data_IF_211922580137
#
_entry.id   IF_211922580137
#
_cell.length_a   1.000
_cell.length_b   1.000
_cell.length_c   1.000
_cell.angle_alpha   90.00
_cell.angle_beta   90.00
_cell.angle_gamma   90.00
#
_symmetry.space_group_name_H-M   'P 1'
#
loop_
_entity.id
_entity.type
_entity.pdbx_description
1 polymer ?
#
# COMPACT_ATOMS: atom_id res chain seq x y z
N UNK A 1 2.64 -7.98 51.11
CA UNK A 1 2.32 -9.13 51.09
C UNK A 1 1.84 -9.34 49.37
N UNK A 2 2.84 -9.82 48.62
CA UNK A 2 2.46 -9.81 47.39
C UNK A 2 1.53 -11.27 46.76
N UNK A 3 0.72 -10.78 46.41
CA UNK A 3 -0.46 -11.63 45.65
C UNK A 3 0.43 -12.46 44.66
N UNK A 4 -0.05 -13.92 44.28
CA UNK A 4 0.62 -14.37 43.31
C UNK A 4 -0.43 -14.53 42.53
N UNK A 5 0.03 -14.65 41.18
CA UNK A 5 -0.77 -14.49 39.69
C UNK A 5 -1.74 -15.54 39.45
N UNK A 6 -1.58 -16.75 40.85
CA UNK A 6 -2.28 -17.85 40.64
C UNK A 6 -3.56 -17.59 41.49
N UNK A 7 -3.72 -16.57 42.86
CA UNK A 7 -4.08 -16.56 43.66
C UNK A 7 -5.01 -15.23 42.84
N UNK A 8 -4.72 -14.22 41.97
CA UNK A 8 -5.04 -13.33 40.89
C UNK A 8 -5.84 -14.34 40.13
N UNK A 9 -5.60 -15.63 39.88
CA UNK A 9 -6.66 -16.15 38.60
C UNK A 9 -7.59 -16.67 39.42
N UNK A 10 -7.14 -17.28 40.53
CA UNK A 10 -8.14 -18.02 41.49
C UNK A 10 -9.46 -17.30 41.60
N UNK A 11 -9.01 -16.01 41.97
CA UNK A 11 -10.49 -14.80 42.01
C UNK A 11 -10.81 -14.56 41.18
N UNK A 12 -10.15 -14.46 40.06
CA UNK A 12 -11.09 -14.93 38.64
C UNK A 12 -12.02 -15.21 37.75
N UNK A 13 -11.84 -16.81 39.14
CA UNK A 13 -12.20 -18.39 38.49
C UNK A 13 -13.75 -17.82 38.30
N UNK A 14 -14.66 -18.30 37.64
CA UNK A 14 -15.71 -18.62 38.32
C UNK A 14 -16.28 -19.67 38.96
N UNK A 15 -16.96 -19.39 39.97
CA UNK A 15 -17.32 -20.72 41.01
C UNK A 15 -18.52 -21.66 39.49
N UNK A 16 -17.59 -23.03 39.90
CA UNK A 16 -18.77 -23.92 38.71
C UNK A 16 -17.90 -24.24 37.54
N UNK A 17 -16.70 -22.80 36.94
CA UNK A 17 -16.16 -23.35 35.48
C UNK A 17 -14.94 -23.66 35.62
N UNK A 18 -14.08 -24.61 34.43
CA UNK A 18 -12.67 -24.70 34.45
C UNK A 18 -11.26 -23.55 35.39
N UNK A 19 -10.46 -24.14 35.69
CA UNK A 19 -9.81 -23.32 36.71
C UNK A 19 -9.10 -22.41 35.24
N UNK A 20 -8.79 -22.90 33.97
CA UNK A 20 -8.04 -22.13 33.15
C UNK A 20 -8.79 -20.86 32.38
N UNK A 21 -10.30 -20.78 33.40
CA UNK A 21 -11.21 -19.85 32.57
C UNK A 21 -10.49 -18.20 33.49
N UNK A 22 -9.91 -18.70 34.84
CA UNK A 22 -9.57 -17.36 35.43
C UNK A 22 -7.90 -16.65 34.69
N UNK A 23 -7.48 -17.78 34.08
CA UNK A 23 -6.23 -17.26 33.38
C UNK A 23 -6.85 -16.33 31.95
N UNK A 24 -7.64 -17.04 31.18
CA UNK A 24 -8.35 -16.68 30.32
C UNK A 24 -8.91 -15.31 30.48
N UNK A 25 -9.28 -14.83 31.27
CA UNK A 25 -9.91 -13.75 31.76
C UNK A 25 -9.04 -12.48 32.74
N UNK A 26 -7.70 -12.79 32.48
CA UNK A 26 -6.87 -12.30 33.45
C UNK A 26 -5.74 -11.96 31.49
N UNK A 27 -5.76 -12.57 31.31
CA UNK A 27 -5.05 -12.69 29.54
C UNK A 27 -6.39 -11.43 28.82
N UNK A 28 -7.46 -11.80 28.99
CA UNK A 28 -8.32 -11.05 28.35
C UNK A 28 -8.34 -9.51 29.02
N UNK A 29 -8.05 -9.11 29.98
CA UNK A 29 -8.19 -7.98 30.72
C UNK A 29 -6.28 -7.16 30.58
N UNK A 30 -5.57 -8.01 31.08
CA UNK A 30 -4.58 -7.95 30.33
C UNK A 30 -4.01 -7.21 28.95
N UNK A 31 -4.94 -8.02 27.40
CA UNK A 31 -5.04 -7.54 26.21
C UNK A 31 -6.09 -6.08 26.22
N UNK A 32 -6.89 -5.92 26.83
CA UNK A 32 -7.83 -4.51 26.95
C UNK A 32 -6.65 -3.76 27.84
N UNK A 33 -6.24 -3.86 28.61
CA UNK A 33 -4.87 -2.96 29.07
C UNK A 33 -4.30 -2.47 28.35
N UNK A 34 -3.73 -3.39 27.85
CA UNK A 34 -3.10 -2.77 26.36
C UNK A 34 -3.39 -2.08 25.21
N UNK A 35 -4.40 -3.00 24.76
CA UNK A 35 -5.35 -2.26 23.90
C UNK A 35 -5.73 -0.86 24.18
N UNK A 36 -6.17 -0.17 25.67
CA UNK A 36 -6.15 1.05 26.12
C UNK A 36 -5.29 1.92 26.23
N UNK A 37 -4.30 1.75 26.80
CA UNK A 37 -2.78 1.65 26.30
C UNK A 37 -2.29 2.10 25.22
N UNK A 38 -2.03 1.55 24.14
CA UNK A 38 -2.20 1.33 22.72
C UNK A 38 -3.20 2.52 21.71
N UNK A 39 -4.47 2.63 22.37
CA UNK A 39 -5.26 3.29 21.84
C UNK A 39 -5.15 5.09 21.43
N UNK A 40 -4.27 5.86 22.42
CA UNK A 40 -4.00 6.81 21.93
C UNK A 40 -2.65 6.71 20.56
N UNK A 41 -2.58 5.83 20.37
CA UNK A 41 -1.26 5.59 19.56
C UNK A 41 -2.19 5.26 18.46
N UNK A 42 -2.55 4.69 18.06
CA UNK A 42 -3.83 3.69 17.14
C UNK A 42 -4.32 5.24 16.93
N UNK A 43 -5.08 5.93 17.58
CA UNK A 43 -6.17 7.39 16.87
C UNK A 43 -4.82 8.51 16.81
N UNK A 44 -3.87 8.75 17.16
CA UNK A 44 -3.06 9.57 16.45
C UNK A 44 -2.29 9.18 15.41
N UNK A 45 -1.63 8.04 15.32
CA UNK A 45 -0.71 7.32 14.21
C UNK A 45 -2.17 6.85 12.39
N UNK A 46 -3.24 6.57 13.12
CA UNK A 46 -3.88 6.52 12.02
C UNK A 46 -4.51 7.58 11.59
N UNK A 47 -5.19 8.11 12.09
CA UNK A 47 -5.57 9.85 11.80
C UNK A 47 -4.48 10.69 10.59
N UNK A 48 -3.09 10.28 11.10
CA UNK A 48 -2.62 11.19 10.39
C UNK A 48 -1.93 11.01 9.05
N UNK A 49 -2.03 9.61 9.52
CA UNK A 49 -1.39 8.66 7.64
C UNK A 49 -2.99 9.08 7.19
N UNK A 50 -3.76 8.98 7.49
CA UNK A 50 -5.24 9.07 6.70
C UNK A 50 -5.49 10.57 6.16
N UNK A 51 -5.00 11.40 7.02
CA UNK A 51 -4.90 13.09 6.58
C UNK A 51 -3.95 13.06 5.42
N UNK A 52 -2.99 12.50 5.51
CA UNK A 52 -1.41 12.19 4.56
C UNK A 52 -2.28 11.40 2.95
N UNK A 53 -3.02 10.52 3.40
CA UNK A 53 -3.68 9.98 2.18
C UNK A 53 -4.53 10.74 1.71
N UNK A 54 -5.68 11.16 2.43
CA UNK A 54 -6.56 12.31 1.36
C UNK A 54 -5.65 12.99 0.60
N UNK A 55 -4.60 13.96 1.04
CA UNK A 55 -4.04 14.93 0.60
C UNK A 55 -3.68 14.58 -0.67
N UNK A 56 -3.06 12.89 -0.49
CA UNK A 56 -2.54 12.49 -1.99
C UNK A 56 -3.64 11.74 -2.66
N UNK A 57 -4.66 11.55 -2.95
CA UNK A 57 -5.73 11.07 -3.40
C UNK A 57 -5.99 12.80 -4.13
N UNK A 58 -6.30 13.51 -3.16
CA UNK A 58 -6.60 14.31 -4.12
C UNK A 58 -5.65 15.36 -5.11
N UNK A 59 -4.63 15.55 -4.61
CA UNK A 59 -3.74 15.19 -5.96
C UNK A 59 -3.47 14.39 -7.07
N UNK A 60 -3.80 13.41 -7.06
CA UNK A 60 -3.57 12.25 -7.85
C UNK A 60 -4.67 12.66 -8.71
N UNK A 61 -6.41 12.68 -7.95
CA UNK A 61 -7.37 13.32 -9.09
C UNK A 61 -7.21 14.46 -9.64
N UNK A 62 -6.77 15.40 -9.07
CA UNK A 62 -6.47 16.85 -10.01
C UNK A 62 -5.73 16.54 -10.99
N UNK A 63 -4.20 15.82 -10.79
CA UNK A 63 -3.83 15.26 -11.74
C UNK A 63 -4.32 14.37 -13.27
N UNK A 64 -4.97 13.58 -12.85
CA UNK A 64 -6.09 12.62 -13.31
C UNK A 64 -7.39 13.70 -14.56
N UNK A 65 -7.26 14.60 -13.39
CA UNK A 65 -8.65 15.51 -13.86
C UNK A 65 -7.85 16.33 -15.50
N UNK A 66 -6.74 16.86 -14.65
CA UNK A 66 -5.95 17.79 -15.63
C UNK A 66 -5.73 16.73 -16.99
N UNK A 67 -5.10 15.71 -16.79
CA UNK A 67 -4.44 14.73 -17.95
C UNK A 67 -5.72 14.09 -18.98
N UNK A 68 -6.95 14.39 -18.41
CA UNK A 68 -8.11 14.16 -18.82
C UNK A 68 -8.51 15.19 -19.54
N UNK A 69 -8.56 16.21 -19.31
CA UNK A 69 -8.98 17.67 -19.84
C UNK A 69 -8.02 17.24 -21.09
N UNK A 70 -6.67 17.45 -21.20
CA UNK A 70 -5.68 17.35 -22.23
C UNK A 70 -5.65 16.56 -23.21
N UNK A 71 -6.28 15.21 -22.57
CA UNK A 71 -6.63 14.14 -23.65
C UNK A 71 -8.04 14.66 -24.52
N UNK A 72 -8.80 15.15 -23.25
CA UNK A 72 -9.88 15.56 -24.67
C UNK A 72 -10.01 16.47 -25.43
N UNK A 73 -9.35 17.66 -24.68
CA UNK A 73 -8.72 18.47 -25.82
C UNK A 73 -7.70 18.22 -26.85
N UNK A 74 -6.78 16.93 -26.78
CA UNK A 74 -5.88 16.39 -27.48
C UNK A 74 -7.03 16.23 -28.88
N UNK A 75 -6.06 16.03 -29.96
CA UNK A 75 -6.46 16.63 -31.42
C UNK A 75 -8.07 15.18 -31.79
N UNK A 76 -9.35 15.98 -31.79
CA UNK A 76 -10.37 14.75 -32.17
C UNK A 76 -10.28 15.28 -33.85
N UNK A 77 -9.30 16.39 -34.28
CA UNK A 77 -8.69 16.58 -35.61
C UNK A 77 -7.80 16.31 -35.67
N UNK A 78 -7.36 15.58 -37.04
CA UNK A 78 -6.52 14.75 -37.50
C UNK A 78 -5.56 13.10 -37.33
N UNK A 79 -6.73 12.70 -36.89
CA UNK A 79 -6.10 10.95 -37.44
C UNK A 79 -5.82 10.49 -38.41
N UNK A 80 -6.93 11.56 -39.40
CA UNK A 80 -7.53 10.81 -41.00
C UNK A 80 -6.74 11.53 -42.01
N UNK A 81 -5.96 12.91 -41.19
CA UNK A 81 -5.45 13.97 -42.36
C UNK A 81 -4.23 14.41 -41.93
N UNK A 82 -3.61 13.87 -40.73
CA UNK A 82 -2.43 14.57 -40.98
C UNK A 82 -0.92 13.57 -40.63
N UNK A 83 -0.78 12.64 -41.31
CA UNK A 83 0.00 11.99 -41.23
C UNK A 83 1.22 12.38 -41.76
N UNK A 84 2.34 13.06 -41.56
CA UNK A 84 3.13 14.11 -42.44
C UNK A 84 4.02 12.71 -41.80
N UNK A 85 4.95 12.20 -43.33
CA UNK A 85 5.86 11.73 -43.48
C UNK A 85 6.78 12.55 -42.72
N UNK A 86 7.77 11.95 -41.96
CA UNK A 86 8.95 12.41 -41.53
C UNK A 86 9.99 12.49 -42.37
N UNK A 87 10.63 13.61 -42.16
CA UNK A 87 11.76 14.02 -43.26
C UNK A 87 12.76 12.83 -43.32
N UNK A 88 13.17 11.85 -43.96
CA UNK A 88 14.26 10.94 -44.08
C UNK A 88 15.09 11.65 -44.07
N UNK A 89 15.65 12.01 -43.32
CA UNK A 89 16.83 12.28 -42.77
C UNK A 89 18.12 11.25 -43.39
N UNK A 90 18.83 12.04 -44.07
CA UNK A 90 19.86 10.99 -45.19
C UNK A 90 20.88 10.79 -43.74
N UNK A 91 21.22 9.12 -43.64
CA UNK A 91 21.90 8.67 -42.50
C UNK A 91 23.16 9.60 -42.74
N UNK A 92 23.89 10.64 -41.94
CA UNK A 92 24.88 11.39 -41.58
C UNK A 92 25.36 10.12 -40.66
N UNK A 93 26.81 10.31 -41.03
CA UNK A 93 27.32 9.25 -40.52
C UNK A 93 27.11 9.78 -38.63
N UNK A 94 27.23 8.58 -37.94
CA UNK A 94 26.86 9.21 -36.19
C UNK A 94 28.30 9.26 -35.74
N UNK A 95 27.75 11.05 -35.52
CA UNK A 95 29.23 11.68 -34.66
C UNK A 95 28.49 11.24 -33.31
N UNK A 96 29.52 10.58 -32.40
CA UNK A 96 29.17 9.96 -30.97
C UNK A 96 29.37 11.11 -30.20
N UNK A 97 28.49 11.59 -29.95
CA UNK A 97 28.69 12.49 -28.76
C UNK A 97 28.41 11.92 -27.43
N UNK A 98 29.79 11.70 -26.90
CA UNK A 98 29.61 11.03 -25.62
C UNK A 98 28.80 11.39 -24.31
N UNK A 99 27.43 10.61 -24.05
CA UNK A 99 26.67 10.80 -23.15
C UNK A 99 27.13 10.50 -22.00
N UNK A 100 27.14 11.90 -21.49
CA UNK A 100 27.43 11.81 -19.80
C UNK A 100 26.01 11.81 -19.48
N UNK A 101 26.46 10.34 -19.11
CA UNK A 101 24.89 9.86 -18.28
C UNK A 101 25.11 10.03 -16.52
N UNK A 102 23.86 10.80 -16.28
CA UNK A 102 24.22 11.22 -14.49
C UNK A 102 24.18 9.66 -14.49
N UNK A 103 24.62 9.63 -12.56
CA UNK A 103 24.76 8.18 -12.03
C UNK A 103 23.58 8.08 -11.51
N UNK A 104 23.13 6.70 -12.05
CA UNK A 104 21.96 5.75 -11.79
C UNK A 104 21.72 6.11 -10.47
N UNK A 105 20.45 6.79 -9.62
CA UNK A 105 20.07 6.59 -8.48
C UNK A 105 19.88 5.33 -8.11
N UNK A 106 20.74 4.41 -6.85
CA UNK A 106 20.36 3.13 -6.44
C UNK A 106 18.94 2.98 -6.02
N UNK A 107 18.15 2.03 -6.63
CA UNK A 107 17.01 1.28 -6.74
C UNK A 107 16.75 1.36 -5.51
N UNK A 108 15.67 1.93 -4.83
CA UNK A 108 14.57 1.38 -3.98
C UNK A 108 14.98 0.60 -3.06
N UNK A 109 14.92 0.29 -2.03
CA UNK A 109 15.35 -1.33 -1.25
C UNK A 109 13.87 -1.04 -0.48
N UNK A 110 13.17 -1.73 -1.84
CA UNK A 110 11.69 -2.41 -1.38
C UNK A 110 12.13 -3.88 -0.27
N UNK A 111 11.36 -4.30 0.91
CA UNK A 111 11.43 -5.33 1.45
C UNK A 111 11.12 -6.88 0.37
N UNK A 112 11.79 -7.70 0.13
CA UNK A 112 11.56 -8.87 -0.51
C UNK A 112 10.58 -9.45 0.01
N UNK A 113 9.46 -9.76 -1.45
CA UNK A 113 8.32 -10.24 -0.96
C UNK A 113 8.55 -12.17 -0.66
N UNK A 114 7.94 -12.08 0.74
CA UNK A 114 8.64 -13.78 0.70
C UNK A 114 7.94 -14.58 -0.10
N UNK A 115 8.73 -15.26 -0.80
CA UNK A 115 9.04 -16.99 -1.39
C UNK A 115 8.41 -17.65 -0.81
N UNK A 116 6.79 -17.28 -0.87
CA UNK A 116 5.38 -18.65 -0.87
C UNK A 116 4.59 -18.14 -1.76
N UNK A 117 4.69 -19.19 -2.30
CA UNK A 117 3.84 -19.02 -3.45
C UNK A 117 2.44 -18.35 -3.42
N UNK A 118 1.61 -17.24 -3.41
CA UNK A 118 0.23 -16.62 -3.46
C UNK A 118 -0.47 -18.27 -4.02
N UNK A 119 -0.82 -18.40 -4.00
CA UNK A 119 -2.27 -19.19 -5.14
C UNK A 119 -2.77 -18.18 -5.89
N UNK A 120 -2.84 -17.65 -6.69
CA UNK A 120 -3.40 -16.41 -7.36
C UNK A 120 -4.60 -17.27 -8.50
N UNK A 121 -5.39 -17.25 -8.05
CA UNK A 121 -6.92 -18.04 -8.43
C UNK A 121 -6.60 -17.45 -10.06
N UNK A 122 -6.39 -18.66 -10.89
CA UNK A 122 -5.76 -18.39 -12.11
C UNK A 122 -7.44 -18.07 -12.98
N UNK A 123 -7.57 -16.70 -13.00
CA UNK A 123 -8.58 -16.17 -14.03
C UNK A 123 -8.66 -16.45 -15.52
N UNK A 124 -9.21 -17.48 -15.70
CA UNK A 124 -9.48 -18.52 -16.76
C UNK A 124 -10.60 -17.14 -17.96
N UNK A 125 -10.52 -16.57 -18.45
CA UNK A 125 -11.12 -16.27 -19.45
C UNK A 125 -11.56 -16.91 -20.66
N UNK A 126 -13.07 -16.56 -20.85
CA UNK A 126 -13.11 -17.99 -22.00
C UNK A 126 -12.55 -17.16 -23.79
N UNK A 127 -12.09 -17.59 -24.14
CA UNK A 127 -12.01 -17.61 -25.79
C UNK A 127 -13.09 -17.63 -26.35
N UNK A 128 -13.59 -16.76 -26.87
CA UNK A 128 -14.96 -16.91 -27.87
C UNK A 128 -14.37 -17.17 -29.18
N UNK A 129 -14.67 -18.58 -29.62
CA UNK A 129 -14.47 -19.02 -31.20
C UNK A 129 -16.07 -18.71 -31.80
#
# INVERSE_FOLDING_TARGET
MMASFHDLAARLAIPGLPEWTGVAALLALLLVGLAYLLMPFSVFGVKGRLDALEAQLDEIRDEIRGLSIRLSDGPRRSATEEWVDPPSRPRGVAEVQPRVNPPIPPPASWPDPPRGGRPEPRLDWPTRR
#
